data_IF_798041796216
#
_entry.id   IF_798041796216
#
_cell.length_a   1.000
_cell.length_b   1.000
_cell.length_c   1.000
_cell.angle_alpha   90.00
_cell.angle_beta   90.00
_cell.angle_gamma   90.00
#
_symmetry.space_group_name_H-M   'P 1'
#
loop_
_entity.id
_entity.type
_entity.pdbx_description
1 polymer ?
#
# COMPACT_ATOMS: atom_id res chain seq x y z
N UNK A 1 8.43 -11.41 -2.85
CA UNK A 1 7.36 -11.83 -2.65
C UNK A 1 6.90 -13.04 -3.12
N UNK A 2 6.45 -14.06 -2.35
CA UNK A 2 5.91 -15.23 -3.01
C UNK A 2 4.74 -15.32 -3.22
N UNK A 3 4.06 -15.68 -4.51
CA UNK A 3 2.38 -15.57 -4.76
C UNK A 3 1.97 -17.16 -4.30
N UNK A 4 1.00 -17.35 -3.57
CA UNK A 4 0.07 -18.41 -2.91
C UNK A 4 -0.66 -18.91 -4.32
N UNK A 5 -0.39 -20.14 -4.63
CA UNK A 5 -1.58 -20.45 -6.35
C UNK A 5 -2.93 -20.43 -5.78
N UNK A 6 -3.61 -20.50 -6.66
CA UNK A 6 -5.30 -20.23 -6.43
C UNK A 6 -5.76 -21.67 -5.68
N UNK A 7 -5.01 -22.45 -5.73
CA UNK A 7 -5.49 -23.89 -5.19
C UNK A 7 -4.04 -24.62 -4.42
N UNK A 8 -3.88 -23.95 -2.97
CA UNK A 8 -2.82 -24.11 -2.19
C UNK A 8 -3.24 -25.00 -1.40
N UNK A 9 -2.06 -25.89 -1.28
CA UNK A 9 -1.68 -27.06 -0.25
C UNK A 9 -0.97 -27.13 0.75
N UNK A 10 -1.57 -26.61 2.24
CA UNK A 10 -1.14 -27.09 2.85
C UNK A 10 0.10 -27.91 3.68
N UNK A 11 -0.21 -29.36 3.27
CA UNK A 11 0.93 -29.75 3.52
C UNK A 11 2.35 -29.50 2.82
N UNK A 12 2.22 -28.94 1.41
CA UNK A 12 3.11 -28.31 0.51
C UNK A 12 3.96 -27.14 1.38
N UNK A 13 3.30 -26.06 1.99
CA UNK A 13 3.41 -25.21 2.63
C UNK A 13 4.82 -25.82 4.10
N UNK A 14 3.87 -26.49 4.61
CA UNK A 14 4.85 -27.47 5.88
C UNK A 14 5.44 -27.86 5.53
N UNK A 15 5.99 -28.47 4.65
CA UNK A 15 7.12 -28.87 3.53
C UNK A 15 8.01 -27.84 3.48
N UNK A 16 7.57 -27.26 2.90
CA UNK A 16 8.35 -25.82 2.13
C UNK A 16 9.03 -24.64 4.03
N UNK A 17 8.47 -25.04 5.57
CA UNK A 17 8.59 -24.39 6.54
C UNK A 17 9.83 -25.49 7.27
N UNK A 18 9.44 -26.52 6.49
CA UNK A 18 10.63 -27.66 7.18
C UNK A 18 12.13 -27.44 6.32
N UNK A 19 11.93 -27.35 5.09
CA UNK A 19 13.30 -26.99 4.49
C UNK A 19 13.51 -25.96 4.21
N UNK A 20 12.78 -25.25 4.81
CA UNK A 20 13.48 -23.74 5.25
C UNK A 20 14.08 -23.76 6.42
N UNK A 21 13.61 -23.87 7.89
CA UNK A 21 14.21 -24.39 8.80
C UNK A 21 15.57 -24.89 8.66
N UNK A 22 15.90 -26.29 7.54
CA UNK A 22 16.94 -26.12 7.67
C UNK A 22 18.09 -25.28 7.24
N UNK A 23 17.90 -24.13 6.41
CA UNK A 23 18.52 -23.44 5.84
C UNK A 23 18.68 -22.51 6.84
N UNK A 24 17.77 -22.08 7.98
CA UNK A 24 17.73 -20.99 8.87
C UNK A 24 18.91 -21.46 10.31
N UNK A 25 18.91 -23.30 10.25
CA UNK A 25 19.50 -23.70 10.96
C UNK A 25 20.89 -23.18 11.04
N UNK A 26 21.71 -23.64 9.77
CA UNK A 26 22.48 -23.02 9.02
C UNK A 26 23.45 -21.66 9.73
N UNK A 27 22.33 -20.95 10.01
CA UNK A 27 22.92 -19.58 10.66
C UNK A 27 22.68 -19.34 11.74
N UNK A 28 21.45 -19.79 12.19
CA UNK A 28 20.91 -19.92 13.90
C UNK A 28 20.62 -21.44 14.63
N UNK A 29 21.81 -22.19 14.75
CA UNK A 29 21.07 -23.14 15.26
C UNK A 29 20.02 -23.32 16.25
N UNK A 30 19.71 -22.67 17.06
CA UNK A 30 18.06 -22.33 17.88
C UNK A 30 17.45 -22.17 17.38
N UNK A 31 17.42 -21.99 15.50
CA UNK A 31 16.31 -21.75 15.19
C UNK A 31 15.19 -22.48 15.15
N UNK A 32 13.54 -22.41 15.19
CA UNK A 32 12.55 -23.28 15.62
C UNK A 32 11.71 -23.22 14.48
N UNK A 33 11.01 -24.53 14.83
CA UNK A 33 10.27 -24.15 12.92
C UNK A 33 8.80 -23.44 13.08
N UNK A 34 8.45 -22.85 14.46
CA UNK A 34 7.80 -21.98 14.31
C UNK A 34 8.69 -20.36 13.64
N UNK A 35 9.71 -20.27 14.14
CA UNK A 35 10.66 -19.02 13.03
C UNK A 35 10.64 -19.35 11.61
N UNK A 36 10.80 -20.76 11.11
CA UNK A 36 10.52 -21.02 9.42
C UNK A 36 9.24 -20.82 9.01
N UNK A 37 8.05 -21.57 9.94
CA UNK A 37 6.68 -21.21 9.56
C UNK A 37 6.33 -19.64 9.25
N UNK A 38 6.63 -18.51 10.24
CA UNK A 38 6.57 -17.14 10.23
C UNK A 38 7.20 -16.40 9.05
N UNK A 39 8.22 -16.87 8.83
CA UNK A 39 9.46 -16.95 7.81
C UNK A 39 8.78 -17.11 6.36
N UNK A 40 8.58 -18.40 6.49
CA UNK A 40 7.48 -18.44 4.77
C UNK A 40 6.18 -17.79 4.93
N UNK A 41 5.95 -17.60 5.75
CA UNK A 41 4.21 -16.55 6.06
C UNK A 41 4.53 -15.35 5.49
N UNK A 42 5.96 -14.50 5.95
CA UNK A 42 6.21 -13.28 5.30
C UNK A 42 6.81 -13.78 3.83
N UNK A 43 7.17 -14.68 3.43
CA UNK A 43 7.24 -14.96 1.92
C UNK A 43 6.00 -14.37 0.64
N UNK A 44 5.38 -15.20 1.73
CA UNK A 44 4.04 -15.20 0.91
C UNK A 44 2.77 -13.80 1.59
N UNK A 45 3.84 -12.91 2.45
CA UNK A 45 3.10 -11.72 2.55
C UNK A 45 1.59 -11.83 3.49
N UNK A 46 2.00 -12.42 4.55
CA UNK A 46 0.94 -12.95 5.45
C UNK A 46 1.59 -12.88 6.82
N UNK A 47 1.01 -11.66 7.67
CA UNK A 47 1.53 -11.71 8.80
C UNK A 47 2.09 -12.86 9.77
N UNK A 48 1.26 -13.78 10.15
CA UNK A 48 1.79 -14.64 10.23
C UNK A 48 1.46 -16.44 9.86
N UNK A 49 1.65 -17.47 10.24
CA UNK A 49 1.70 -18.92 9.81
C UNK A 49 0.19 -19.00 10.16
N UNK A 50 -0.52 -18.73 10.96
CA UNK A 50 -2.22 -18.88 11.43
C UNK A 50 -3.03 -17.88 10.03
N UNK A 51 -2.73 -17.08 9.76
CA UNK A 51 -3.57 -16.10 8.79
C UNK A 51 -2.95 -16.71 6.97
N UNK A 52 -1.55 -17.21 7.39
CA UNK A 52 -1.25 -17.67 5.98
C UNK A 52 -2.17 -19.30 5.90
N UNK A 53 -2.23 -19.73 6.64
CA UNK A 53 -3.36 -21.39 7.01
C UNK A 53 -4.89 -20.77 6.44
N UNK A 54 -5.05 -19.43 7.17
CA UNK A 54 -6.29 -19.24 7.28
C UNK A 54 -6.38 -18.76 5.74
N UNK A 55 -5.82 -18.80 5.22
CA UNK A 55 -5.94 -18.28 3.24
C UNK A 55 -6.10 -19.45 2.82
N UNK A 56 -5.30 -20.52 3.15
CA UNK A 56 -5.17 -21.53 2.43
C UNK A 56 -6.68 -22.38 2.48
N UNK A 57 -7.22 -22.15 3.83
CA UNK A 57 -8.74 -22.91 3.96
C UNK A 57 -9.32 -22.15 3.87
N UNK A 58 -9.97 -20.59 3.45
CA UNK A 58 -10.43 -20.01 2.22
C UNK A 58 -10.75 -20.39 1.31
N UNK A 59 -8.82 -20.20 0.61
CA UNK A 59 -9.20 -20.88 -1.07
C UNK A 59 -9.73 -21.82 -1.06
N UNK A 60 -9.34 -23.16 -0.29
CA UNK A 60 -10.11 -24.49 -0.21
C UNK A 60 -11.71 -24.68 -0.16
N UNK A 61 -11.89 -23.51 0.48
CA UNK A 61 -13.61 -23.28 0.42
C UNK A 61 -14.29 -23.89 2.37
N UNK A 62 -13.18 -23.87 3.36
CA UNK A 62 -13.28 -24.38 4.33
C UNK A 62 -13.99 -22.60 5.21
N UNK A 63 -13.27 -21.69 5.18
CA UNK A 63 -13.19 -20.73 6.19
C UNK A 63 -13.46 -19.26 5.98
N UNK A 64 -14.28 -18.25 7.01
CA UNK A 64 -14.84 -16.97 6.46
C UNK A 64 -16.09 -17.10 6.08
N UNK A 65 -16.81 -17.54 5.72
CA UNK A 65 -18.38 -17.57 4.97
C UNK A 65 -19.40 -16.97 6.05
N UNK A 66 -19.75 -15.11 5.27
CA UNK A 66 -20.58 -14.30 5.91
C UNK A 66 -21.79 -14.91 6.18
N UNK A 67 -22.89 -14.63 7.05
CA UNK A 67 -24.14 -15.10 7.61
C UNK A 67 -25.00 -14.67 6.01
N UNK A 68 -25.42 -15.90 5.25
CA UNK A 68 -26.20 -15.67 4.41
C UNK A 68 -27.14 -14.43 4.28
N UNK A 69 -27.69 -14.37 5.22
CA UNK A 69 -28.83 -13.11 5.98
C UNK A 69 -28.37 -11.74 5.76
N UNK A 70 -27.11 -11.61 6.13
CA UNK A 70 -25.78 -10.32 5.63
C UNK A 70 -25.56 -10.37 4.64
N UNK A 71 -25.06 -11.23 3.46
CA UNK A 71 -24.86 -11.42 2.03
C UNK A 71 -26.31 -11.13 1.40
N UNK A 72 -27.87 -11.17 1.52
CA UNK A 72 -28.60 -10.94 1.21
C UNK A 72 -29.00 -9.30 1.75
N UNK A 73 -28.92 -9.29 2.79
CA UNK A 73 -28.96 -7.60 3.30
C UNK A 73 -28.13 -6.82 2.27
N UNK A 74 -26.71 -6.99 2.12
CA UNK A 74 -25.66 -6.07 1.53
C UNK A 74 -26.60 -6.24 -0.15
N UNK A 75 -26.62 -7.72 -0.60
CA UNK A 75 -26.98 -7.17 -2.28
C UNK A 75 -28.78 -6.50 -2.06
N UNK A 76 -29.29 -6.81 -1.42
CA UNK A 76 -31.18 -6.05 -1.50
C UNK A 76 -30.54 -4.34 -1.16
N UNK A 77 -29.86 -4.01 -0.31
CA UNK A 77 -29.44 -2.87 -0.31
C UNK A 77 -28.24 -2.07 -1.12
N UNK A 78 -27.81 -2.52 -1.95
CA UNK A 78 -26.75 -1.79 -2.60
C UNK A 78 -27.56 -2.31 -4.53
N UNK A 79 -28.78 -3.30 -4.32
CA UNK A 79 -29.32 -3.34 -5.91
C UNK A 79 -28.94 -4.56 -6.30
N UNK A 80 -27.89 -5.21 -5.76
CA UNK A 80 -27.06 -6.34 -6.57
C UNK A 80 -28.14 -7.58 -7.08
N UNK A 81 -29.17 -7.65 -6.62
CA UNK A 81 -30.39 -8.55 -7.30
C UNK A 81 -29.61 -9.80 -6.33
N UNK A 82 -29.73 -11.50 -6.69
CA UNK A 82 -30.37 -12.31 -6.30
C UNK A 82 -28.61 -12.89 -5.55
N UNK A 83 -28.40 -13.22 -4.48
CA UNK A 83 -26.93 -13.99 -4.11
C UNK A 83 -27.13 -15.04 -4.72
N UNK A 84 -26.05 -15.75 -5.60
CA UNK A 84 -25.72 -16.96 -5.85
C UNK A 84 -24.75 -18.01 -5.46
N UNK A 85 -24.26 -17.54 -4.40
CA UNK A 85 -22.94 -18.04 -3.65
C UNK A 85 -22.69 -17.53 -2.51
N UNK A 86 -21.93 -18.18 -1.40
CA UNK A 86 -21.55 -17.81 -0.26
C UNK A 86 -20.97 -16.10 -0.14
N UNK A 87 -21.16 -15.46 0.25
CA UNK A 87 -20.70 -14.25 0.50
C UNK A 87 -19.46 -14.77 1.15
N UNK A 88 -17.47 -15.07 0.56
CA UNK A 88 -16.70 -15.48 1.60
C UNK A 88 -15.11 -13.88 1.27
N UNK A 89 -14.84 -14.25 2.95
CA UNK A 89 -13.80 -13.61 3.15
C UNK A 89 -12.68 -13.13 2.43
N UNK A 90 -12.04 -11.98 2.00
CA UNK A 90 -10.65 -11.94 1.10
C UNK A 90 -10.18 -11.47 1.99
N UNK A 91 -10.31 -10.65 3.39
CA UNK A 91 -9.50 -10.11 4.09
C UNK A 91 -8.41 -11.42 4.57
N UNK A 92 -7.47 -10.65 5.71
CA UNK A 92 -6.80 -11.65 7.22
C UNK A 92 -7.28 -11.00 7.93
N UNK A 93 -7.86 -11.86 9.06
CA UNK A 93 -8.83 -11.87 10.06
C UNK A 93 -8.29 -10.31 10.85
N UNK A 94 -6.77 -9.84 10.61
CA UNK A 94 -6.52 -8.59 11.19
C UNK A 94 -6.18 -7.13 10.25
N UNK A 95 -6.58 -7.32 9.06
CA UNK A 95 -6.65 -6.59 8.30
C UNK A 95 -8.09 -5.61 8.68
N UNK A 96 -7.22 -4.46 8.70
CA UNK A 96 -8.37 -2.88 8.56
C UNK A 96 -9.23 -3.16 8.03
N UNK A 97 -10.79 -3.27 8.17
CA UNK A 97 -11.98 -2.98 6.77
C UNK A 97 -11.77 -4.40 6.12
N UNK A 98 -12.74 -5.04 6.71
CA UNK A 98 -13.11 -6.87 5.85
C UNK A 98 -13.27 -6.36 4.98
N UNK A 99 -12.75 -7.23 3.74
CA UNK A 99 -12.82 -7.23 2.48
C UNK A 99 -14.12 -8.90 2.45
N UNK A 100 -14.91 -8.96 1.60
CA UNK A 100 -15.33 -9.79 0.69
C UNK A 100 -15.54 -9.86 -0.55
N UNK A 101 -16.04 -11.13 -0.95
CA UNK A 101 -16.92 -11.53 -2.38
C UNK A 101 -17.48 -11.95 -2.16
N UNK A 102 -18.66 -10.99 -3.25
CA UNK A 102 -20.49 -11.54 -2.84
C UNK A 102 -20.38 -11.56 -4.60
N UNK A 103 -21.04 -12.92 -4.86
CA UNK A 103 -21.49 -13.18 -6.18
C UNK A 103 -23.01 -13.45 -6.35
N UNK A 104 -23.25 -12.91 -7.27
CA UNK A 104 -25.05 -12.35 -7.63
C UNK A 104 -24.93 -12.71 -9.07
N UNK A 105 -26.82 -12.34 -9.20
CA UNK A 105 -26.92 -12.99 -11.08
C UNK A 105 -26.61 -11.83 -11.48
N UNK A 106 -26.05 -10.67 -11.30
CA UNK A 106 -25.58 -9.62 -11.86
C UNK A 106 -24.04 -9.75 -12.35
N UNK A 107 -23.84 -10.28 -10.92
CA UNK A 107 -22.15 -10.67 -11.22
C UNK A 107 -21.22 -10.81 -10.26
N UNK A 108 -19.74 -10.35 -9.82
CA UNK A 108 -19.17 -10.30 -8.56
C UNK A 108 -19.30 -8.97 -7.92
N UNK A 109 -18.72 -8.65 -6.72
CA UNK A 109 -18.90 -7.62 -6.13
C UNK A 109 -17.79 -7.55 -5.11
N UNK A 110 -17.10 -6.69 -4.84
CA UNK A 110 -16.21 -6.73 -3.44
C UNK A 110 -16.80 -5.81 -2.46
N UNK A 111 -17.84 -5.91 -1.35
CA UNK A 111 -18.47 -5.82 -0.46
C UNK A 111 -17.01 -5.84 0.86
N UNK A 112 -17.04 -4.44 1.77
CA UNK A 112 -16.10 -4.05 1.89
C UNK A 112 -16.62 -3.15 3.77
N UNK A 113 -16.29 -3.10 4.83
CA UNK A 113 -16.81 -2.58 5.88
C UNK A 113 -16.02 -1.36 6.01
N UNK A 114 -16.29 -0.21 5.97
CA UNK A 114 -15.99 1.20 6.42
C UNK A 114 -15.10 1.13 7.99
N UNK A 115 -13.63 1.12 8.00
CA UNK A 115 -12.93 1.93 8.73
C UNK A 115 -12.99 3.59 9.56
N UNK A 116 -13.13 3.19 10.44
CA UNK A 116 -13.21 4.72 11.52
C UNK A 116 -11.90 5.65 11.02
N UNK A 117 -11.22 4.45 10.50
CA UNK A 117 -9.61 5.25 11.03
C UNK A 117 -8.94 5.77 10.42
N UNK A 118 -9.49 5.47 8.99
CA UNK A 118 -8.93 6.74 8.27
C UNK A 118 -10.03 7.20 6.74
N UNK A 119 -11.17 7.49 6.80
CA UNK A 119 -11.78 8.47 6.71
C UNK A 119 -11.43 9.55 6.37
N UNK A 120 -10.23 10.27 5.90
CA UNK A 120 -10.05 11.81 5.53
C UNK A 120 -10.26 12.03 4.88
N UNK A 121 -10.93 11.72 4.31
CA UNK A 121 -12.33 12.08 2.39
C UNK A 121 -13.46 11.28 3.00
N UNK A 122 -14.31 12.29 3.36
CA UNK A 122 -15.83 11.75 2.88
C UNK A 122 -15.94 10.44 2.25
N UNK A 123 -17.00 9.77 2.44
CA UNK A 123 -17.23 8.32 1.96
C UNK A 123 -18.00 9.23 0.39
N UNK A 124 -18.63 10.13 0.18
CA UNK A 124 -19.10 10.45 -1.05
C UNK A 124 -18.33 11.69 -1.90
N UNK A 125 -17.59 11.96 -1.18
CA UNK A 125 -16.35 12.51 -1.98
C UNK A 125 -15.48 11.98 -2.72
N UNK A 126 -15.18 11.30 -1.90
CA UNK A 126 -14.05 9.74 -2.57
C UNK A 126 -14.88 9.14 -3.10
N UNK A 127 -16.00 8.62 -3.55
CA UNK A 127 -16.31 8.02 -4.65
C UNK A 127 -16.69 8.96 -6.30
N UNK A 128 -16.97 10.19 -5.64
CA UNK A 128 -16.96 11.32 -6.81
C UNK A 128 -15.93 11.14 -7.72
N UNK A 129 -14.69 11.12 -6.38
CA UNK A 129 -13.34 11.25 -7.26
C UNK A 129 -12.93 9.89 -7.77
N UNK A 130 -13.41 8.84 -7.47
CA UNK A 130 -13.18 7.73 -8.23
C UNK A 130 -14.02 7.60 -9.61
N UNK A 131 -15.18 7.80 -9.29
CA UNK A 131 -16.16 8.05 -10.47
C UNK A 131 -15.39 9.01 -11.48
N UNK A 132 -14.89 10.11 -11.18
CA UNK A 132 -14.31 11.06 -12.13
C UNK A 132 -12.68 10.55 -12.65
N UNK A 133 -12.13 9.88 -11.75
CA UNK A 133 -11.00 9.30 -12.30
C UNK A 133 -11.25 8.13 -13.44
N UNK A 134 -12.37 7.07 -13.10
CA UNK A 134 -13.33 6.46 -14.39
C UNK A 134 -13.15 7.14 -15.69
N UNK A 135 -14.15 7.77 -15.35
CA UNK A 135 -14.18 8.56 -16.66
C UNK A 135 -13.31 9.63 -17.51
N UNK A 136 -11.92 9.56 -16.83
CA UNK A 136 -11.04 10.10 -17.15
C UNK A 136 -9.66 9.21 -17.46
N UNK A 137 -10.28 7.77 -17.95
CA UNK A 137 -9.73 6.20 -18.33
C UNK A 137 -8.95 5.28 -17.14
N UNK A 138 -9.28 6.20 -16.26
CA UNK A 138 -7.93 5.23 -15.05
C UNK A 138 -9.14 3.79 -15.05
N UNK A 139 -8.53 2.68 -15.03
CA UNK A 139 -9.10 1.22 -14.43
C UNK A 139 -9.46 1.19 -13.16
N UNK A 140 -10.36 1.29 -12.19
CA UNK A 140 -9.84 0.74 -11.14
C UNK A 140 -11.65 0.07 -10.47
N UNK A 141 -11.63 -0.49 -9.69
CA UNK A 141 -13.39 -0.93 -8.91
C UNK A 141 -14.07 -0.04 -8.71
N UNK A 142 -15.35 0.35 -9.85
CA UNK A 142 -16.14 1.06 -9.34
C UNK A 142 -16.79 0.89 -7.98
N UNK A 143 -17.24 2.06 -7.05
CA UNK A 143 -18.27 2.10 -6.19
C UNK A 143 -19.22 1.63 -6.73
N UNK A 144 -20.01 0.65 -6.09
CA UNK A 144 -21.27 0.57 -6.50
C UNK A 144 -22.37 1.45 -5.67
N UNK A 145 -23.36 2.17 -6.14
CA UNK A 145 -24.37 3.01 -4.55
C UNK A 145 -25.19 2.18 -4.63
N UNK A 146 -25.78 2.17 -3.03
CA UNK A 146 -27.18 1.96 -2.28
C UNK A 146 -28.53 2.54 -3.39
N UNK A 147 -29.50 1.92 -2.77
CA UNK A 147 -30.67 1.93 -3.36
C UNK A 147 -31.24 3.51 -2.58
N UNK A 148 -30.51 3.32 -1.75
CA UNK A 148 -31.05 5.15 -1.20
C UNK A 148 -29.85 6.23 -2.09
N UNK A 149 -29.07 5.98 -3.14
CA UNK A 149 -28.22 6.99 -4.15
C UNK A 149 -26.78 7.14 -3.31
N UNK A 150 -26.93 6.29 -1.60
CA UNK A 150 -25.37 7.07 -0.71
C UNK A 150 -24.21 5.64 -1.15
N UNK A 151 -22.96 6.28 -1.25
CA UNK A 151 -21.89 4.53 -1.12
C UNK A 151 -21.53 3.92 -0.22
N UNK A 152 -22.19 4.82 0.85
CA UNK A 152 -21.87 3.83 2.39
C UNK A 152 -23.56 3.49 2.73
N UNK A 153 -23.73 2.13 3.25
CA UNK A 153 -24.75 2.24 3.80
C UNK A 153 -24.40 1.05 5.03
N UNK A 154 -24.94 1.50 5.77
CA UNK A 154 -25.28 0.84 7.39
C UNK A 154 -26.26 -0.72 7.39
N UNK A 155 -25.59 -1.55 7.60
CA UNK A 155 -26.49 -2.97 7.55
C UNK A 155 -25.87 -3.67 8.85
N UNK A 156 -26.52 -3.94 9.57
CA UNK A 156 -25.92 -4.97 10.85
C UNK A 156 -25.18 -3.94 11.68
N UNK A 157 -25.32 -2.78 12.25
CA UNK A 157 -24.13 -1.91 12.57
C UNK A 157 -23.10 -1.52 12.15
N UNK A 158 -22.81 -2.45 10.98
CA UNK A 158 -21.86 -1.92 10.28
C UNK A 158 -21.66 -1.02 9.19
N UNK A 159 -20.92 -0.11 8.66
CA UNK A 159 -20.95 0.64 7.53
C UNK A 159 -19.94 0.07 6.46
N UNK A 160 -20.97 0.19 5.27
CA UNK A 160 -20.48 -0.87 4.23
C UNK A 160 -19.96 -0.10 2.69
N UNK A 161 -18.94 -0.64 2.20
CA UNK A 161 -19.23 0.03 0.83
C UNK A 161 -18.67 -1.50 0.04
N UNK A 162 -19.57 -1.36 -1.22
CA UNK A 162 -19.37 -2.19 -2.68
C UNK A 162 -18.50 -2.42 -3.60
N UNK A 163 -18.40 -2.39 -4.19
CA UNK A 163 -17.13 -2.44 -5.41
C UNK A 163 -17.23 -3.18 -6.66
N UNK A 164 -17.21 -3.01 -7.43
CA UNK A 164 -17.45 -3.98 -8.97
C UNK A 164 -15.73 -4.49 -8.43
N UNK A 165 -16.50 -5.99 -9.10
CA UNK A 165 -15.23 -7.21 -8.97
C UNK A 165 -14.71 -7.40 -10.62
N UNK A 166 -13.00 -6.32 -10.17
CA UNK A 166 -12.03 -6.40 -11.76
C UNK A 166 -11.45 -7.81 -11.42
N UNK A 167 -11.17 -8.46 -12.79
CA UNK A 167 -10.63 -9.52 -12.93
C UNK A 167 -8.92 -9.26 -13.06
N UNK A 168 -8.07 -9.30 -12.15
CA UNK A 168 -7.26 -8.83 -11.96
C UNK A 168 -5.79 -9.88 -11.71
N UNK A 169 -4.30 -9.47 -11.92
CA UNK A 169 -3.32 -10.15 -11.15
C UNK A 169 -2.84 -10.05 -10.18
N UNK A 170 -2.12 -10.61 -9.42
CA UNK A 170 -1.71 -10.27 -8.03
C UNK A 170 -0.95 -8.77 -8.22
N UNK A 171 -1.00 -8.22 -6.81
CA UNK A 171 -0.25 -7.00 -6.75
C UNK A 171 0.83 -6.55 -7.01
N UNK A 172 1.77 -5.65 -7.71
CA UNK A 172 3.06 -6.00 -8.50
C UNK A 172 4.52 -5.43 -7.43
N UNK A 173 5.16 -5.69 -7.51
CA UNK A 173 6.59 -5.77 -6.46
C UNK A 173 7.41 -4.94 -7.10
N UNK A 174 7.94 -3.76 -6.98
CA UNK A 174 9.40 -3.27 -7.04
C UNK A 174 10.20 -4.29 -7.03
N UNK A 175 11.62 -4.49 -8.04
CA UNK A 175 11.21 -3.48 -9.51
C UNK A 175 10.21 -4.49 -10.23
N UNK A 176 9.95 -3.30 -11.15
CA UNK A 176 8.44 -3.30 -12.30
C UNK A 176 9.56 -2.88 -13.17
N UNK A 177 9.28 -3.34 -14.79
CA UNK A 177 9.53 -2.88 -16.24
C UNK A 177 9.36 -1.27 -16.36
N UNK A 178 9.79 -0.56 -16.96
CA UNK A 178 9.63 1.19 -17.32
C UNK A 178 8.48 1.09 -18.13
N UNK A 179 7.64 0.11 -18.49
CA UNK A 179 6.58 0.63 -19.18
C UNK A 179 5.83 0.46 -18.20
N UNK A 180 5.31 -0.54 -17.08
CA UNK A 180 4.12 -0.10 -16.07
C UNK A 180 4.75 1.31 -15.37
N UNK A 181 6.36 1.72 -15.23
CA UNK A 181 6.62 2.74 -14.40
C UNK A 181 5.31 4.09 -15.48
N UNK A 182 5.87 4.02 -16.35
CA UNK A 182 5.81 5.34 -17.33
C UNK A 182 3.93 4.97 -17.21
N UNK A 183 3.03 3.87 -17.19
CA UNK A 183 1.73 3.69 -17.00
C UNK A 183 1.47 4.70 -16.08
N UNK A 184 1.93 4.34 -14.88
CA UNK A 184 1.94 4.74 -13.46
C UNK A 184 1.92 6.25 -13.77
N UNK A 185 3.00 6.67 -14.48
CA UNK A 185 3.54 8.15 -14.56
C UNK A 185 2.02 8.61 -15.19
N UNK A 186 1.26 7.89 -16.32
CA UNK A 186 0.35 8.54 -17.00
C UNK A 186 -1.33 8.68 -16.42
N UNK A 187 -1.15 7.54 -15.17
CA UNK A 187 -2.24 7.33 -14.23
C UNK A 187 -2.22 8.61 -13.36
N UNK A 188 -1.20 8.78 -12.73
CA UNK A 188 -0.73 9.89 -11.65
C UNK A 188 -1.24 11.37 -12.16
N UNK A 189 -0.89 11.71 -13.49
CA UNK A 189 -0.85 12.98 -14.43
C UNK A 189 -2.56 12.79 -14.79
N UNK A 190 -3.08 11.87 -14.58
CA UNK A 190 -4.44 11.67 -15.41
C UNK A 190 -5.46 11.98 -13.61
N UNK A 191 -5.09 11.45 -12.50
CA UNK A 191 -5.94 12.01 -11.49
C UNK A 191 -5.67 12.87 -10.76
N UNK A 192 -4.55 13.58 -10.93
CA UNK A 192 -3.63 15.00 -11.04
C UNK A 192 -4.69 16.20 -11.97
N UNK A 193 -4.82 15.89 -13.16
CA UNK A 193 -5.42 16.33 -14.05
C UNK A 193 -6.85 17.12 -13.65
N UNK A 194 -7.77 15.92 -12.82
CA UNK A 194 -8.61 16.46 -12.34
C UNK A 194 -9.40 17.77 -11.46
N UNK A 195 -7.88 18.04 -10.47
CA UNK A 195 -7.47 19.08 -9.75
C UNK A 195 -9.15 19.77 -8.73
N UNK A 196 -9.57 18.59 -8.83
CA UNK A 196 -10.20 18.48 -7.58
C UNK A 196 -10.22 18.93 -6.19
N UNK A 197 -10.07 20.08 -5.59
CA UNK A 197 -9.63 21.01 -4.40
C UNK A 197 -10.04 20.04 -3.63
N UNK A 198 -9.09 20.05 -2.21
CA UNK A 198 -8.99 19.40 -0.83
C UNK A 198 -8.01 20.15 0.09
N UNK A 199 -8.46 19.91 1.61
CA UNK A 199 -7.39 20.15 2.38
C UNK A 199 -6.44 19.20 2.42
N UNK A 200 -4.86 20.19 3.16
CA UNK A 200 -3.91 18.94 3.04
C UNK A 200 -3.87 17.81 4.29
N UNK A 201 -3.40 16.90 3.49
CA UNK A 201 -3.41 15.62 4.35
C UNK A 201 -2.70 15.79 5.63
N UNK A 202 -3.13 15.35 6.55
CA UNK A 202 -2.57 15.63 7.86
C UNK A 202 -1.51 14.59 7.87
N UNK A 203 -1.89 13.48 7.35
CA UNK A 203 -0.66 12.39 8.07
C UNK A 203 0.75 12.65 7.01
N UNK A 204 0.58 13.09 5.72
CA UNK A 204 1.86 13.81 5.26
C UNK A 204 2.15 15.17 5.40
N UNK A 205 1.89 15.81 6.50
CA UNK A 205 2.31 17.05 6.55
C UNK A 205 2.13 17.30 8.50
N UNK A 206 2.12 16.65 9.08
CA UNK A 206 2.09 17.00 10.55
C UNK A 206 2.99 15.18 10.80
N UNK A 207 3.27 15.64 11.57
CA UNK A 207 4.31 14.16 12.49
C UNK A 207 3.87 14.20 13.49
N UNK A 208 3.17 13.62 13.74
CA UNK A 208 2.32 12.50 15.03
C UNK A 208 3.04 12.30 16.21
N UNK A 209 3.80 11.89 15.71
CA UNK A 209 5.10 10.85 17.27
C UNK A 209 5.66 12.61 18.28
N UNK A 210 4.99 12.35 19.14
CA UNK A 210 5.64 13.40 20.08
C UNK A 210 7.39 12.85 20.56
N UNK A 211 7.44 11.91 20.64
CA UNK A 211 8.50 11.14 21.11
C UNK A 211 9.91 11.49 20.15
N UNK A 212 11.09 11.99 20.63
CA UNK A 212 11.92 12.22 19.67
C UNK A 212 12.77 10.72 19.18
N UNK A 213 13.19 10.64 18.00
CA UNK A 213 14.05 9.17 17.46
C UNK A 213 15.04 8.52 18.86
N UNK A 214 15.67 9.23 19.30
CA UNK A 214 16.94 8.83 20.36
C UNK A 214 15.97 8.40 21.58
N UNK A 215 15.45 9.05 22.09
CA UNK A 215 14.20 8.56 22.94
C UNK A 215 13.34 7.36 22.78
N UNK A 216 12.81 7.37 21.69
CA UNK A 216 12.17 6.07 21.16
C UNK A 216 12.83 4.41 21.24
N UNK A 217 14.21 5.38 20.94
CA UNK A 217 15.35 3.69 20.87
C UNK A 217 15.36 3.60 22.17
N UNK A 218 16.11 4.67 23.14
CA UNK A 218 16.51 4.28 24.49
C UNK A 218 14.83 3.26 25.41
N UNK A 219 14.02 3.91 25.24
CA UNK A 219 12.44 3.67 25.26
C UNK A 219 13.07 2.07 25.04
N UNK A 220 12.72 1.67 23.82
CA UNK A 220 12.80 0.43 23.11
C UNK A 220 13.39 -0.80 24.19
N UNK A 221 14.99 0.11 24.05
CA UNK A 221 15.57 -0.40 24.86
C UNK A 221 15.68 -0.85 26.51
N UNK A 222 14.69 0.39 27.03
CA UNK A 222 14.61 -0.29 28.63
C UNK A 222 13.37 -1.40 28.63
N UNK A 223 12.19 -1.46 27.92
CA UNK A 223 11.76 -2.19 27.70
C UNK A 223 12.19 -3.75 26.97
N UNK A 224 13.51 -3.90 26.51
CA UNK A 224 13.81 -5.17 25.96
C UNK A 224 13.62 -5.51 24.77
N UNK A 225 13.48 -4.47 24.04
CA UNK A 225 12.86 -4.92 22.87
C UNK A 225 13.90 -5.54 21.80
N UNK A 226 13.64 -6.20 21.00
CA UNK A 226 15.08 -7.11 19.97
C UNK A 226 15.27 -6.04 19.34
N UNK A 227 14.10 -5.51 18.47
CA UNK A 227 15.09 -4.58 17.35
C UNK A 227 15.09 -3.03 17.95
N UNK A 228 15.55 -2.99 19.08
CA UNK A 228 15.98 -1.11 19.67
C UNK A 228 17.37 -1.17 19.14
N UNK A 229 18.45 -1.84 18.96
CA UNK A 229 19.83 -1.70 18.39
C UNK A 229 19.41 -1.41 16.94
N UNK A 230 18.69 -2.06 16.12
CA UNK A 230 18.24 -1.51 14.62
C UNK A 230 17.59 -0.61 14.99
N UNK A 231 16.58 0.10 15.38
CA UNK A 231 16.76 1.60 15.84
C UNK A 231 17.05 2.61 16.21
N UNK A 232 17.89 2.11 17.05
CA UNK A 232 19.19 2.95 16.98
C UNK A 232 20.05 3.50 16.49
N UNK A 233 20.38 2.37 15.24
CA UNK A 233 21.18 2.57 14.32
C UNK A 233 20.50 3.26 13.27
N UNK A 234 19.43 2.98 13.13
CA UNK A 234 18.40 3.80 12.21
C UNK A 234 18.22 5.13 12.67
N UNK A 235 18.88 5.92 13.60
CA UNK A 235 18.50 7.13 14.50
C UNK A 235 18.84 8.43 13.44
N UNK A 236 20.11 8.30 12.69
CA UNK A 236 20.60 9.40 11.84
C UNK A 236 19.69 9.04 10.18
N UNK A 237 19.22 8.39 9.86
CA UNK A 237 18.29 8.25 8.91
C UNK A 237 17.10 8.99 9.41
N UNK A 238 16.28 8.72 10.46
CA UNK A 238 15.01 9.19 10.98
C UNK A 238 14.91 10.73 10.74
N UNK A 239 16.83 11.05 11.35
CA UNK A 239 16.46 12.43 11.85
C UNK A 239 16.73 13.29 10.53
N UNK A 240 17.52 12.33 9.40
CA UNK A 240 17.93 12.97 8.29
C UNK A 240 16.25 13.35 7.46
N UNK A 241 15.53 12.50 7.22
CA UNK A 241 14.05 12.45 7.21
C UNK A 241 12.97 13.41 7.96
N UNK A 242 13.43 13.33 8.94
CA UNK A 242 13.06 14.72 10.13
C UNK A 242 13.04 15.56 9.12
N UNK A 243 14.58 16.17 8.73
CA UNK A 243 14.94 17.42 8.03
C UNK A 243 14.24 17.84 7.14
N UNK A 244 13.81 16.79 6.51
CA UNK A 244 13.72 17.13 5.00
C UNK A 244 11.88 16.73 5.32
N UNK A 245 11.17 16.66 5.91
CA UNK A 245 9.66 16.66 6.31
C UNK A 245 9.45 17.79 6.88
N UNK A 246 10.63 18.96 7.84
CA UNK A 246 10.46 20.24 8.15
C UNK A 246 10.86 21.48 7.67
N UNK A 247 10.71 21.09 6.20
CA UNK A 247 10.79 22.27 5.30
C UNK A 247 9.71 22.74 4.54
N UNK A 248 9.68 24.03 5.00
CA UNK A 248 8.54 24.84 4.70
C UNK A 248 7.82 25.56 3.69
N UNK A 249 8.93 25.17 2.69
CA UNK A 249 8.49 25.74 1.68
C UNK A 249 7.57 25.52 0.70
N UNK A 250 6.89 26.53 0.88
CA UNK A 250 5.24 26.84 0.18
C UNK A 250 4.93 25.50 -1.05
N UNK A 251 4.14 24.58 -0.59
CA UNK A 251 3.61 23.69 -1.80
C UNK A 251 2.50 24.76 -2.70
N UNK A 252 2.65 23.84 -3.39
CA UNK A 252 1.20 24.42 -4.68
C UNK A 252 0.57 24.10 -3.73
N UNK A 253 -1.12 24.32 -4.51
CA UNK A 253 -2.49 24.00 -4.09
C UNK A 253 -2.51 22.65 -3.82
N UNK A 254 -3.32 22.15 -2.71
CA UNK A 254 -3.87 20.76 -2.86
C UNK A 254 -4.63 20.40 -3.49
N UNK A 255 -4.79 19.08 -3.85
CA UNK A 255 -5.91 18.76 -4.91
C UNK A 255 -6.10 16.95 -4.16
N UNK A 256 -7.37 16.32 -4.79
CA UNK A 256 -7.61 14.94 -4.52
C UNK A 256 -6.36 14.28 -5.51
N UNK A 257 -5.73 13.88 -4.19
CA UNK A 257 -4.49 12.88 -4.69
C UNK A 257 -5.03 11.61 -4.53
N UNK A 258 -4.76 9.97 -5.22
CA UNK A 258 -4.57 8.99 -4.66
C UNK A 258 -3.81 8.55 -3.08
N UNK A 259 -3.20 9.44 -3.18
CA UNK A 259 -1.92 9.40 -2.12
C UNK A 259 -1.68 7.77 -1.55
N UNK A 260 -1.61 7.03 -2.68
CA UNK A 260 -1.46 5.49 -2.37
C UNK A 260 -1.19 4.92 -3.80
N UNK A 261 -0.45 5.41 -4.44
CA UNK A 261 -0.19 4.52 -6.03
C UNK A 261 0.75 3.93 -5.64
N UNK A 262 1.37 2.86 -5.01
CA UNK A 262 2.47 2.05 -4.80
C UNK A 262 1.81 0.78 -5.45
N UNK A 263 3.48 0.06 -5.58
CA UNK A 263 3.12 -1.10 -6.41
C UNK A 263 1.96 -2.59 -5.60
N UNK A 264 1.88 -2.16 -4.62
CA UNK A 264 0.64 -2.99 -3.76
C UNK A 264 -0.38 -2.75 -4.14
N UNK A 265 -0.99 -1.71 -4.91
CA UNK A 265 -2.40 -0.91 -5.05
C UNK A 265 -2.33 -0.88 -6.20
N UNK A 266 -1.55 -1.41 -7.28
CA UNK A 266 -1.93 -2.13 -8.59
C UNK A 266 -1.32 -3.14 -9.31
N UNK A 267 -1.89 -3.40 -10.25
CA UNK A 267 -2.47 -4.80 -10.55
C UNK A 267 -2.17 -4.81 -12.08
N UNK A 268 -1.87 -5.82 -12.70
CA UNK A 268 -2.23 -6.15 -14.07
C UNK A 268 -3.63 -6.36 -14.66
N UNK A 269 -4.55 -5.90 -15.00
CA UNK A 269 -5.46 -6.28 -15.61
C UNK A 269 -5.78 -6.95 -16.99
N UNK A 270 -7.16 -7.21 -17.62
CA UNK A 270 -7.30 -7.26 -19.01
C UNK A 270 -6.60 -6.66 -19.90
N UNK A 271 -6.27 -7.36 -20.82
CA UNK A 271 -5.28 -6.71 -22.41
C UNK A 271 -4.30 -6.33 -21.25
N UNK A 272 -3.25 -6.03 -20.13
CA UNK A 272 -2.13 -5.77 -19.80
C UNK A 272 -2.30 -4.27 -18.93
N UNK A 273 -3.85 -3.57 -18.90
CA UNK A 273 -3.77 -2.97 -18.52
C UNK A 273 -3.77 -2.30 -17.14
N UNK A 274 -3.22 -1.67 -16.05
CA UNK A 274 -3.18 -1.18 -14.78
C UNK A 274 -4.38 -0.86 -13.82
N UNK A 275 -4.80 -2.15 -12.95
CA UNK A 275 -6.46 -1.76 -12.40
C UNK A 275 -5.45 -0.74 -10.53
N UNK A 276 -6.07 0.47 -10.68
CA UNK A 276 -5.69 0.75 -9.42
C UNK A 276 -6.62 0.41 -8.28
N UNK A 277 -6.32 0.42 -7.18
CA UNK A 277 -6.99 -0.27 -6.23
C UNK A 277 -6.63 0.76 -4.62
N UNK A 278 -7.22 0.70 -3.77
CA UNK A 278 -6.59 1.50 -2.07
C UNK A 278 -7.17 2.87 -3.06
N UNK A 279 -8.18 3.41 -3.03
CA UNK A 279 -8.40 5.01 -3.11
C UNK A 279 -9.18 5.82 -2.06
N UNK A 280 -9.43 4.33 -1.00
CA UNK A 280 -9.46 4.72 0.47
C UNK A 280 -8.78 5.91 1.22
N UNK A 281 -7.48 5.77 0.76
CA UNK A 281 -6.27 7.01 1.62
C UNK A 281 -6.15 8.20 0.34
N UNK A 282 -7.33 8.58 -0.49
CA UNK A 282 -7.50 9.25 -1.88
C UNK A 282 -7.68 10.91 -0.50
N UNK A 283 -6.48 11.83 -0.93
CA UNK A 283 -6.44 12.73 0.38
C UNK A 283 -5.74 14.29 -0.63
N UNK A 284 -5.84 15.62 0.04
CA UNK A 284 -5.55 16.55 -0.48
C UNK A 284 -3.91 16.35 -0.12
N UNK A 285 -3.50 16.38 -1.10
CA UNK A 285 -2.03 16.96 -1.68
C UNK A 285 -1.56 17.96 -2.86
N UNK A 286 -0.48 18.50 -2.68
CA UNK A 286 0.67 18.53 -3.81
C UNK A 286 0.45 17.16 -4.80
N UNK A 287 0.14 18.06 -6.37
CA UNK A 287 0.73 16.88 -7.14
C UNK A 287 2.33 16.60 -7.29
N UNK A 288 2.98 17.44 -6.84
CA UNK A 288 4.88 17.01 -6.97
C UNK A 288 4.80 16.43 -5.56
N UNK A 289 4.17 16.16 -4.24
CA UNK A 289 4.29 15.54 -3.17
C UNK A 289 3.68 13.95 -3.28
N UNK A 290 2.74 13.74 -3.96
CA UNK A 290 2.36 12.56 -4.30
C UNK A 290 3.37 11.60 -5.47
N UNK A 291 3.82 12.59 -6.59
CA UNK A 291 4.83 12.28 -7.24
C UNK A 291 5.63 11.52 -6.71
N UNK A 292 6.16 12.47 -6.04
CA UNK A 292 7.75 12.07 -4.78
C UNK A 292 7.50 10.56 -4.40
N UNK A 293 6.26 10.51 -4.17
CA UNK A 293 5.79 9.48 -3.41
C UNK A 293 6.08 8.23 -4.22
N UNK A 294 5.47 8.37 -5.36
CA UNK A 294 5.40 7.13 -6.49
C UNK A 294 6.97 7.06 -7.06
N UNK A 295 7.26 8.37 -7.23
CA UNK A 295 8.82 7.82 -7.68
C UNK A 295 9.76 6.92 -6.25
N UNK A 296 9.47 7.27 -5.14
CA UNK A 296 10.16 6.98 -4.11
C UNK A 296 9.82 4.95 -3.79
N UNK A 297 8.49 4.77 -4.20
CA UNK A 297 7.61 3.12 -4.70
C UNK A 297 7.99 3.19 -5.67
N UNK A 298 8.04 3.18 -6.77
CA UNK A 298 8.70 2.72 -8.00
C UNK A 298 9.95 2.55 -8.45
N UNK A 299 10.81 3.49 -8.00
CA UNK A 299 11.84 3.60 -8.86
C UNK A 299 13.10 3.66 -7.90
N UNK A 300 12.62 3.40 -6.08
CA UNK A 300 13.83 2.84 -5.25
C UNK A 300 13.43 1.51 -5.01
N UNK A 301 14.74 0.45 -5.01
CA UNK A 301 14.64 -0.73 -4.76
C UNK A 301 14.66 -0.82 -3.13
N UNK A 302 14.18 -1.88 -2.43
CA UNK A 302 14.90 -1.99 -1.15
C UNK A 302 15.99 -1.90 -0.69
N UNK A 303 16.92 -2.16 -1.51
CA UNK A 303 18.38 -2.25 -0.92
C UNK A 303 18.99 -0.11 -1.24
N UNK A 304 17.68 0.77 -1.34
CA UNK A 304 17.93 1.56 -1.35
C UNK A 304 18.45 2.23 -2.87
N UNK A 305 18.72 1.58 -3.75
CA UNK A 305 19.37 1.89 -5.38
C UNK A 305 18.55 2.39 -5.93
N UNK A 306 18.69 3.32 -7.01
CA UNK A 306 17.59 4.00 -7.60
C UNK A 306 17.80 3.25 -8.96
N UNK A 307 16.55 2.61 -9.33
CA UNK A 307 16.15 2.63 -11.01
C UNK A 307 16.39 3.61 -11.60
N UNK A 308 17.18 3.96 -11.97
CA UNK A 308 17.07 5.57 -13.14
C UNK A 308 16.15 5.14 -14.52
N UNK A 309 15.51 4.10 -14.80
CA UNK A 309 14.89 3.81 -16.38
C UNK A 309 13.31 4.01 -15.78
N UNK A 310 13.58 3.44 -14.03
CA UNK A 310 11.65 3.89 -13.54
C UNK A 310 11.59 4.79 -13.41
N UNK A 311 12.33 5.49 -12.77
CA UNK A 311 12.04 6.79 -12.41
C UNK A 311 11.80 7.70 -13.94
N UNK A 312 13.05 7.85 -14.90
CA UNK A 312 12.88 8.58 -16.11
C UNK A 312 10.98 8.25 -16.75
N UNK A 313 11.19 6.77 -16.47
CA UNK A 313 9.36 6.48 -17.23
C UNK A 313 8.38 6.66 -16.76
N UNK A 314 8.59 6.95 -15.41
CA UNK A 314 7.58 7.43 -14.61
C UNK A 314 7.58 8.94 -14.92
N UNK A 315 8.10 9.78 -14.84
CA UNK A 315 8.40 11.25 -15.05
C UNK A 315 7.69 11.48 -16.30
N UNK A 316 8.77 10.64 -17.47
CA UNK A 316 8.00 10.62 -19.03
C UNK A 316 6.64 10.90 -19.54
N UNK A 317 6.36 9.41 -18.68
CA UNK A 317 4.47 9.41 -18.58
C UNK A 317 3.53 10.26 -17.85
N UNK A 318 3.81 11.27 -17.03
CA UNK A 318 3.34 12.21 -16.32
C UNK A 318 3.60 13.32 -17.64
N UNK A 319 4.77 13.85 -18.23
CA UNK A 319 4.84 14.49 -18.42
C UNK A 319 4.06 14.42 -19.91
N UNK A 320 3.90 13.32 -20.74
CA UNK A 320 3.59 13.00 -21.99
C UNK A 320 1.69 13.00 -21.71
N UNK A 321 1.02 13.17 -20.40
CA UNK A 321 -0.25 13.20 -20.34
C UNK A 321 -0.53 14.37 -19.80
N UNK A 322 0.27 15.17 -18.93
CA UNK A 322 -0.12 16.72 -18.67
C UNK A 322 0.75 17.65 -19.38
N UNK A 323 1.49 17.63 -20.27
CA UNK A 323 2.08 18.65 -21.02
C UNK A 323 3.33 19.40 -20.08
N UNK A 324 3.31 18.92 -18.71
CA UNK A 324 4.44 19.00 -18.32
C UNK A 324 4.70 18.53 -17.02
N UNK A 325 5.56 19.09 -15.95
CA UNK A 325 6.18 18.50 -14.52
C UNK A 325 5.82 19.34 -13.68
N UNK A 326 5.14 18.80 -12.41
CA UNK A 326 4.86 19.97 -11.43
C UNK A 326 6.87 20.05 -10.95
N UNK A 327 6.84 21.24 -9.91
CA UNK A 327 8.26 21.46 -9.88
C UNK A 327 8.89 20.54 -8.85
N UNK A 328 10.00 19.79 -8.99
CA UNK A 328 10.13 18.96 -7.97
C UNK A 328 11.78 18.99 -7.56
N UNK A 329 11.82 19.21 -6.30
CA UNK A 329 12.99 19.54 -5.55
C UNK A 329 12.98 18.67 -4.01
N UNK A 330 13.97 18.64 -3.64
CA UNK A 330 14.08 18.13 -2.03
C UNK A 330 12.82 18.43 -1.00
N UNK A 331 12.10 19.16 -0.88
CA UNK A 331 10.83 20.19 -0.55
C UNK A 331 9.72 19.42 -1.01
N UNK A 332 9.87 18.53 -2.12
CA UNK A 332 8.64 17.98 -2.32
C UNK A 332 8.80 16.57 -1.85
N UNK A 333 9.50 15.82 -1.43
CA UNK A 333 9.63 14.49 -0.52
C UNK A 333 8.64 14.65 0.73
N UNK A 334 8.63 16.33 1.10
CA UNK A 334 8.06 16.34 2.39
C UNK A 334 7.46 15.35 3.26
N UNK A 335 6.24 15.40 2.18
CA UNK A 335 5.12 13.92 2.13
C UNK A 335 5.65 12.85 2.68
N UNK A 336 6.23 12.80 1.74
CA UNK A 336 6.96 10.96 1.56
C UNK A 336 8.03 11.06 3.05
N UNK A 337 8.68 11.98 3.26
CA UNK A 337 9.35 11.49 4.78
C UNK A 337 8.45 12.00 5.89
N UNK A 338 7.47 12.86 6.01
CA UNK A 338 6.78 13.09 6.85
C UNK A 338 5.74 11.78 7.18
N UNK A 339 5.34 10.99 6.08
CA UNK A 339 4.29 9.85 5.99
C UNK A 339 5.40 8.46 6.56
N UNK A 340 6.31 8.92 6.14
CA UNK A 340 7.43 7.40 6.77
C UNK A 340 7.56 7.47 7.69
N UNK A 341 7.71 8.75 8.46
CA UNK A 341 8.09 9.01 9.98
C UNK A 341 6.58 8.87 10.80
N UNK A 342 5.61 8.80 10.26
CA UNK A 342 4.30 8.73 11.11
C UNK A 342 3.82 7.11 11.05
N UNK A 343 4.69 6.52 10.17
CA UNK A 343 4.58 5.10 9.75
C UNK A 343 5.58 4.44 10.84
N UNK A 344 6.46 4.49 10.85
CA UNK A 344 7.71 3.98 11.33
C UNK A 344 7.41 4.44 13.25
N UNK A 345 6.73 5.63 13.55
CA UNK A 345 6.17 5.79 14.77
C UNK A 345 5.16 5.08 15.27
N UNK A 346 4.14 4.29 14.54
CA UNK A 346 2.97 3.87 14.57
C UNK A 346 3.55 2.35 14.91
N UNK A 347 4.27 1.81 13.62
CA UNK A 347 4.75 0.71 13.51
C UNK A 347 5.57 0.11 15.35
N UNK A 348 6.31 1.03 15.51
CA UNK A 348 6.93 0.56 16.99
C UNK A 348 6.21 1.16 17.68
N UNK A 349 5.55 2.05 17.96
CA UNK A 349 4.60 1.63 19.29
C UNK A 349 3.50 0.44 19.05
N UNK A 350 3.10 -0.02 18.33
CA UNK A 350 2.54 -1.44 18.13
C UNK A 350 3.33 -2.69 18.15
N UNK A 351 4.81 -2.25 17.84
CA UNK A 351 5.23 -3.60 18.64
C UNK A 351 6.04 -3.59 20.18
N UNK A 352 6.35 -1.72 20.60
CA UNK A 352 6.21 -1.80 21.92
C UNK A 352 5.30 -2.33 22.71
N UNK A 353 3.87 -2.43 22.40
CA UNK A 353 2.28 -2.81 23.10
C UNK A 353 1.76 -4.29 22.48
N UNK A 354 2.66 -4.93 22.21
CA UNK A 354 1.83 -6.04 21.05
C UNK A 354 1.54 -7.39 22.32
N UNK A 355 0.32 -7.49 22.30
CA UNK A 355 -0.26 -8.19 23.58
C UNK A 355 -0.10 -9.98 23.16
N UNK A 356 0.51 -10.19 22.41
CA UNK A 356 0.57 -11.43 22.39
C UNK A 356 2.08 -12.18 21.61
N UNK A 357 2.79 -13.45 21.65
CA UNK A 357 4.01 -14.00 21.23
C UNK A 357 3.86 -14.14 19.50
N UNK A 358 2.71 -14.21 19.03
CA UNK A 358 2.99 -14.11 17.72
C UNK A 358 2.47 -12.70 17.10
N UNK A 359 1.55 -11.96 17.78
CA UNK A 359 1.66 -10.35 17.67
C UNK A 359 3.44 -9.68 17.45
N UNK A 360 3.84 -10.42 18.51
CA UNK A 360 5.43 -9.54 19.09
C UNK A 360 5.63 -10.12 18.17
N UNK A 361 6.18 -11.43 17.90
CA UNK A 361 7.36 -11.61 16.44
C UNK A 361 6.74 -11.07 15.44
N UNK A 362 5.50 -10.79 14.79
CA UNK A 362 5.56 -10.09 13.20
C UNK A 362 5.63 -8.61 13.80
N UNK A 363 5.72 -8.39 14.79
CA UNK A 363 5.96 -6.69 15.13
C UNK A 363 7.08 -6.46 15.06
N UNK A 364 8.35 -7.34 15.48
CA UNK A 364 9.77 -7.20 15.67
C UNK A 364 10.34 -7.67 14.31
N UNK A 365 9.98 -8.27 13.41
CA UNK A 365 10.05 -8.54 12.35
C UNK A 365 9.78 -6.95 11.18
N UNK A 366 8.45 -7.04 11.28
CA UNK A 366 7.88 -5.07 10.32
C UNK A 366 8.96 -4.24 10.86
N UNK A 367 9.46 -4.09 12.25
CA UNK A 367 9.70 -2.96 12.66
C UNK A 367 11.71 -3.15 11.84
N UNK A 368 11.95 -4.12 11.94
CA UNK A 368 13.46 -4.50 11.77
C UNK A 368 13.14 -4.38 10.34
N UNK A 369 12.60 -4.73 9.37
CA UNK A 369 12.28 -4.68 7.94
C UNK A 369 11.93 -3.16 7.38
N UNK A 370 11.62 -2.48 8.17
CA UNK A 370 11.03 -1.04 8.01
C UNK A 370 12.47 -0.47 8.10
N UNK A 371 13.12 -0.68 9.49
CA UNK A 371 14.23 0.35 10.10
C UNK A 371 15.39 -0.20 9.02
N UNK A 372 15.60 -1.07 8.34
CA UNK A 372 16.36 -1.23 7.75
C UNK A 372 16.14 -1.25 5.79
N UNK A 373 15.44 -0.54 5.30
CA UNK A 373 14.82 -0.35 4.03
C UNK A 373 14.28 0.90 4.21
N UNK A 374 14.85 2.27 5.18
CA UNK A 374 14.29 3.41 5.30
C UNK A 374 15.12 4.45 3.86
N UNK A 375 14.33 4.72 2.76
CA UNK A 375 15.40 5.90 2.22
C UNK A 375 16.00 6.68 2.80
N UNK A 376 16.88 7.00 2.69
CA UNK A 376 17.53 8.46 3.35
C UNK A 376 17.90 9.74 2.24
N UNK A 377 17.97 10.94 2.73
CA UNK A 377 17.85 11.96 2.36
C UNK A 377 18.51 11.93 1.16
N UNK A 378 19.76 11.33 0.83
CA UNK A 378 20.79 10.97 -0.17
C UNK A 378 20.12 10.00 -1.23
N UNK A 379 18.78 9.31 -1.04
CA UNK A 379 18.02 8.46 -1.74
C UNK A 379 17.05 9.50 -2.55
N UNK A 380 16.80 10.33 -1.98
CA UNK A 380 15.61 11.77 -2.54
C UNK A 380 16.64 12.09 -3.69
N UNK A 381 17.90 12.97 -3.28
CA UNK A 381 18.58 13.30 -4.16
C UNK A 381 19.06 12.80 -5.64
N UNK A 382 19.37 11.23 -5.26
CA UNK A 382 19.45 10.50 -6.35
C UNK A 382 18.52 9.99 -7.26
N UNK A 383 17.21 10.18 -6.73
CA UNK A 383 15.70 10.07 -7.37
C UNK A 383 15.69 11.40 -8.23
N UNK A 384 16.47 12.70 -7.90
CA UNK A 384 15.90 14.27 -8.95
C UNK A 384 17.11 14.04 -9.20
N UNK A 385 18.36 13.77 -9.30
CA UNK A 385 19.19 13.92 -10.38
C UNK A 385 18.86 12.57 -11.26
N UNK A 386 17.94 11.80 -11.18
CA UNK A 386 17.77 10.59 -12.05
C UNK A 386 16.87 11.19 -13.05
N UNK A 387 15.83 12.19 -12.70
CA UNK A 387 14.82 12.91 -13.33
C UNK A 387 15.26 13.84 -14.07
N UNK A 388 15.83 14.45 -13.25
CA UNK A 388 16.78 16.10 -14.40
C UNK A 388 17.31 16.17 -15.29
N UNK A 389 18.20 14.90 -15.65
CA UNK A 389 18.95 14.55 -16.65
C UNK A 389 18.25 14.51 -17.91
N UNK A 390 18.23 15.31 -18.88
CA UNK A 390 17.44 15.10 -19.91
C UNK A 390 18.62 14.31 -20.78
N UNK A 391 18.14 12.98 -21.76
CA UNK A 391 19.66 12.57 -22.33
C UNK A 391 19.82 13.34 -22.86
N UNK A 392 21.20 13.55 -23.17
CA UNK A 392 22.20 14.69 -23.91
C UNK A 392 21.86 13.92 -25.64
N UNK A 393 21.32 14.35 -26.00
CA UNK A 393 20.30 14.62 -27.59
C UNK A 393 22.21 13.91 -28.32
N UNK A 394 22.04 12.86 -28.66
CA UNK A 394 22.91 12.45 -29.74
C UNK A 394 22.82 12.81 -30.77
N UNK A 395 23.58 14.05 -31.49
CA UNK A 395 24.09 14.91 -32.63
C UNK A 395 24.32 14.04 -33.65
N UNK A 396 23.21 13.05 -34.12
CA UNK A 396 24.00 12.38 -35.41
C UNK A 396 24.40 13.63 -36.20
N UNK A 397 26.02 13.57 -36.23
CA UNK A 397 26.08 14.52 -37.35
C UNK A 397 26.40 13.37 -38.64
N UNK A 398 25.72 13.82 -39.37
CA UNK A 398 25.71 13.27 -40.98
C UNK A 398 26.72 13.57 -41.43
N UNK A 399 28.12 12.93 -41.24
CA UNK A 399 29.49 13.11 -42.67
C UNK A 399 28.71 11.91 -43.89
#
# INVERSE_FOLDING_TARGET
>A
MKTLPDNPNLDHLRRQAKDLLAGLRDADPTASLADAQASLAEQYGFRTWTDLKAEVDRRQGGADVADPALAGQIAARFGLREVTGPMRSMSRPDEMGRRWLLETDRGRWAPRTVDDVFPVTDGEDNARFQEAAARAGVLLPAPARGTSGAVVETIGGNRWRVYEWLHSGPPLAAPVSAAITRTVGDILATVHGLRIPAPLCPWSSIRFASMGWAELADAAAAKGAAWAPVLAAAVPTLTGLQAVGEDRTTPDEPVLCHNNVNPGNVRVGAGGRLVVTGWEHANGLPPAWELSYALTNWAVAPGGGVNVAAARALVHGYRARAGGLPALSLATFRGVATGLQNYVAGQTDLALNASGDEDARYADRNVRHLLTHLPTRATFEQVLAAVSRQPRGRTYVDT
#
